data_IF_195957619694
#
_entry.id   IF_195957619694
#
_cell.length_a   1.000
_cell.length_b   1.000
_cell.length_c   1.000
_cell.angle_alpha   90.00
_cell.angle_beta   90.00
_cell.angle_gamma   90.00
#
_symmetry.space_group_name_H-M   'P 1'
#
loop_
_entity.id
_entity.type
_entity.pdbx_description
1 polymer ?
#
# COMPACT_ATOMS: atom_id res chain seq x y z
N UNK A 1 -66.31 -10.79 14.80
CA UNK A 1 -65.72 -10.30 13.57
C UNK A 1 -64.31 -9.42 14.41
N UNK A 2 -63.43 -9.55 13.55
CA UNK A 2 -62.10 -8.62 13.90
C UNK A 2 -61.70 -8.82 15.08
N UNK A 3 -59.99 -9.23 14.95
CA UNK A 3 -59.06 -9.48 14.55
C UNK A 3 -57.83 -8.24 15.07
N UNK A 4 -56.64 -8.91 15.23
CA UNK A 4 -55.50 -8.09 15.60
C UNK A 4 -54.38 -7.50 16.64
N UNK A 5 -53.72 -8.19 16.89
CA UNK A 5 -52.27 -8.38 16.63
C UNK A 5 -51.70 -7.55 17.16
N UNK A 6 -50.40 -7.97 18.00
CA UNK A 6 -49.07 -7.84 18.52
C UNK A 6 -48.22 -6.73 18.38
N UNK A 7 -48.17 -5.87 19.42
CA UNK A 7 -46.67 -4.58 19.95
C UNK A 7 -45.48 -5.63 19.09
N UNK A 8 -44.48 -4.49 18.80
CA UNK A 8 -43.42 -4.94 18.69
C UNK A 8 -42.67 -3.70 18.36
N UNK A 9 -42.39 -2.64 19.18
CA UNK A 9 -41.37 -1.38 18.90
C UNK A 9 -39.99 -2.08 18.96
N UNK A 10 -39.25 -1.20 18.09
CA UNK A 10 -37.82 -0.95 18.00
C UNK A 10 -37.45 0.40 17.39
N UNK A 11 -37.44 1.39 18.57
CA UNK A 11 -36.63 2.62 18.40
C UNK A 11 -35.34 3.13 17.36
N UNK A 12 -36.11 4.33 17.00
CA UNK A 12 -35.51 5.08 16.42
C UNK A 12 -34.30 5.73 16.92
N UNK A 13 -33.27 5.49 16.89
CA UNK A 13 -31.92 6.10 17.10
C UNK A 13 -31.39 7.15 15.55
N UNK A 14 -31.69 8.06 15.38
CA UNK A 14 -30.74 8.80 14.33
C UNK A 14 -29.86 10.25 15.39
N UNK A 15 -29.05 9.51 15.46
CA UNK A 15 -28.19 10.74 15.52
C UNK A 15 -27.79 11.87 14.95
N UNK A 16 -28.23 12.53 15.42
CA UNK A 16 -27.70 14.36 14.50
C UNK A 16 -26.21 13.98 14.79
N UNK A 17 -25.78 14.06 13.96
CA UNK A 17 -24.49 15.21 13.85
C UNK A 17 -24.15 16.34 13.04
N UNK A 18 -24.94 17.13 13.86
CA UNK A 18 -24.83 18.65 12.85
C UNK A 18 -23.06 19.89 13.48
N UNK A 19 -22.52 19.65 12.41
CA UNK A 19 -21.31 20.39 12.40
C UNK A 19 -21.29 21.12 11.07
N UNK A 20 -21.43 22.23 10.67
CA UNK A 20 -21.13 23.38 11.14
C UNK A 20 -19.36 23.60 10.75
N UNK A 21 -19.50 24.72 9.94
CA UNK A 21 -19.65 25.38 9.49
C UNK A 21 -18.52 26.69 8.53
N UNK A 22 -19.05 27.71 7.45
CA UNK A 22 -17.79 28.46 6.80
C UNK A 22 -17.15 29.09 7.53
N UNK A 23 -15.56 28.43 6.92
CA UNK A 23 -14.41 29.47 7.88
C UNK A 23 -13.84 29.64 6.05
N UNK A 24 -13.76 31.20 5.65
CA UNK A 24 -12.51 31.63 5.10
C UNK A 24 -11.38 31.30 5.66
N UNK A 25 -10.69 30.62 5.17
CA UNK A 25 -8.97 30.28 5.87
C UNK A 25 -8.52 29.87 4.62
N UNK A 26 -7.16 30.53 4.06
CA UNK A 26 -6.26 29.70 3.06
C UNK A 26 -6.44 28.32 2.85
N UNK A 27 -7.46 27.82 2.26
CA UNK A 27 -7.15 26.16 1.95
C UNK A 27 -5.74 26.24 1.05
N UNK A 28 -4.62 25.67 1.96
CA UNK A 28 -3.70 24.54 1.77
C UNK A 28 -3.90 23.27 2.34
N UNK A 29 -5.06 23.01 1.71
CA UNK A 29 -5.23 21.19 2.15
C UNK A 29 -5.41 20.79 0.96
N UNK A 30 -4.06 19.88 0.69
CA UNK A 30 -4.25 18.40 0.03
C UNK A 30 -4.84 17.61 0.80
N UNK A 31 -6.05 17.21 0.90
CA UNK A 31 -6.57 16.53 1.20
C UNK A 31 -6.54 15.26 -0.05
N UNK A 32 -6.40 14.04 0.41
CA UNK A 32 -6.38 12.85 -0.16
C UNK A 32 -6.41 11.46 0.39
N UNK A 33 -7.07 10.79 -0.29
CA UNK A 33 -7.39 9.65 -0.02
C UNK A 33 -7.31 8.30 -1.17
N UNK A 34 -6.59 7.01 -0.49
CA UNK A 34 -6.84 6.13 -1.74
C UNK A 34 -7.83 5.12 -1.53
N UNK A 35 -8.38 4.52 -1.98
CA UNK A 35 -9.46 3.24 -2.34
C UNK A 35 -8.69 2.03 -3.31
N UNK A 36 -8.52 1.08 -3.24
CA UNK A 36 -8.32 -0.34 -3.58
C UNK A 36 -9.14 -0.98 -3.97
N UNK A 37 -9.86 -1.09 -5.06
CA UNK A 37 -10.90 -1.78 -5.57
C UNK A 37 -10.62 -3.36 -6.40
N UNK A 38 -10.25 -4.48 -6.13
CA UNK A 38 -9.31 -5.81 -6.58
C UNK A 38 -8.12 -4.97 -7.19
N UNK A 39 -7.59 -4.83 -8.56
CA UNK A 39 -6.58 -4.43 -9.12
C UNK A 39 -6.57 -2.95 -9.04
N UNK A 40 -7.47 -1.78 -8.87
CA UNK A 40 -7.52 -0.60 -9.77
C UNK A 40 -7.57 0.15 -8.08
N UNK A 41 -6.19 0.62 -8.37
CA UNK A 41 -6.63 2.07 -6.87
C UNK A 41 -6.75 3.01 -7.40
N UNK A 42 -8.08 4.19 -6.71
CA UNK A 42 -8.30 5.15 -6.87
C UNK A 42 -7.81 6.16 -6.13
N UNK A 43 -7.35 7.67 -6.66
CA UNK A 43 -6.61 8.62 -5.42
C UNK A 43 -8.07 10.04 -5.62
N UNK A 44 -8.58 10.26 -4.43
CA UNK A 44 -9.58 11.10 -4.41
C UNK A 44 -9.14 12.36 -3.79
N UNK A 45 -8.58 13.42 -4.48
CA UNK A 45 -8.33 14.58 -3.97
C UNK A 45 -9.69 15.64 -3.33
N UNK A 46 -11.07 15.00 -3.10
CA UNK A 46 -11.81 15.77 -2.42
C UNK A 46 -12.77 14.86 -1.69
N UNK A 47 -12.77 15.32 -0.13
CA UNK A 47 -13.49 14.85 0.69
C UNK A 47 -14.90 14.42 0.39
N UNK A 48 -15.75 14.99 -0.70
CA UNK A 48 -16.56 14.49 -1.51
C UNK A 48 -16.40 13.01 -2.60
N UNK A 49 -15.31 13.21 -2.88
CA UNK A 49 -15.21 12.09 -3.89
C UNK A 49 -14.90 11.12 -3.14
N UNK A 50 -14.26 11.03 -2.19
CA UNK A 50 -13.94 9.93 -1.37
C UNK A 50 -15.10 9.22 -0.32
N UNK A 51 -16.10 10.31 -0.08
CA UNK A 51 -17.13 9.82 0.22
C UNK A 51 -18.29 8.71 -0.18
N UNK A 52 -17.96 9.33 -1.52
CA UNK A 52 -18.74 8.41 -2.62
C UNK A 52 -18.15 7.44 -2.62
N UNK A 53 -16.90 7.10 -3.25
CA UNK A 53 -15.70 6.33 -3.79
C UNK A 53 -15.83 5.32 -2.46
N UNK A 54 -15.98 5.57 -1.63
CA UNK A 54 -16.10 4.55 0.01
C UNK A 54 -17.50 3.96 0.28
N UNK A 55 -18.60 4.61 -0.53
CA UNK A 55 -19.72 4.36 -0.24
C UNK A 55 -20.05 2.66 -0.62
N UNK A 56 -21.53 2.01 -0.28
CA UNK A 56 -21.60 0.83 -0.60
C UNK A 56 -21.66 0.96 -2.43
N UNK A 57 -21.68 1.87 -3.01
CA UNK A 57 -22.15 2.21 -4.29
C UNK A 57 -20.57 2.41 -5.17
N UNK A 58 -20.28 2.54 -4.21
CA UNK A 58 -18.20 2.84 -4.47
C UNK A 58 -17.98 3.42 -5.94
N UNK A 59 -18.89 4.52 -5.55
CA UNK A 59 -18.36 5.30 -6.98
C UNK A 59 -17.35 6.31 -7.18
N UNK A 60 -16.28 6.12 -7.42
CA UNK A 60 -15.27 6.78 -7.96
C UNK A 60 -14.93 7.59 -8.70
N UNK A 61 -15.33 7.90 -9.95
CA UNK A 61 -16.15 8.56 -10.91
C UNK A 61 -15.35 10.11 -10.68
N UNK A 62 -15.73 10.48 -9.86
CA UNK A 62 -14.87 11.77 -9.35
C UNK A 62 -13.07 11.17 -8.53
N UNK A 63 -12.42 10.42 -8.74
CA UNK A 63 -11.48 10.35 -7.93
C UNK A 63 -10.47 9.47 -9.27
N UNK A 64 -9.22 9.81 -9.29
CA UNK A 64 -7.87 9.72 -10.53
C UNK A 64 -8.09 8.25 -10.23
N UNK A 65 -7.31 7.47 -10.92
CA UNK A 65 -7.04 6.64 -11.38
C UNK A 65 -5.41 6.19 -10.79
N UNK A 66 -5.16 5.87 -9.69
CA UNK A 66 -3.64 5.44 -9.81
C UNK A 66 -3.08 4.55 -10.69
N UNK A 67 -2.22 5.28 -11.59
CA UNK A 67 -1.21 5.01 -12.35
C UNK A 67 0.17 3.88 -12.36
N UNK A 68 -0.02 2.76 -12.44
CA UNK A 68 1.49 1.79 -11.68
C UNK A 68 2.34 3.02 -11.95
N UNK A 69 3.01 3.12 -11.54
CA UNK A 69 4.63 3.23 -11.68
C UNK A 69 5.57 2.63 -12.80
N UNK A 70 5.89 3.42 -14.44
CA UNK A 70 6.07 2.47 -15.14
C UNK A 70 8.02 2.45 -14.89
N UNK A 71 8.07 2.53 -13.85
CA UNK A 71 9.87 3.26 -13.84
C UNK A 71 10.16 2.10 -12.73
N UNK A 72 10.56 1.31 -13.75
CA UNK A 72 11.43 0.22 -13.31
C UNK A 72 12.88 0.46 -12.28
N UNK A 73 12.78 -0.30 -11.39
CA UNK A 73 14.50 -0.31 -10.07
C UNK A 73 15.41 -1.18 -11.25
N UNK A 74 16.15 -0.63 -11.67
CA UNK A 74 17.63 -0.92 -12.59
C UNK A 74 18.79 -1.00 -11.50
N UNK A 75 18.95 0.65 -10.56
CA UNK A 75 19.89 0.23 -9.86
C UNK A 75 20.24 -0.75 -8.52
N UNK A 76 21.66 -1.11 -8.86
CA UNK A 76 22.27 -2.47 -7.97
C UNK A 76 22.36 -1.94 -6.67
N UNK A 77 21.72 -3.01 -6.21
CA UNK A 77 22.56 -2.86 -4.14
C UNK A 77 23.49 -2.66 -3.95
N UNK A 78 23.81 -1.70 -3.20
CA UNK A 78 25.25 -1.63 -2.42
C UNK A 78 25.75 -2.90 -1.63
N UNK A 79 26.93 -3.76 -1.52
CA UNK A 79 27.53 -4.09 -0.52
C UNK A 79 28.32 -3.91 -0.14
N UNK A 80 28.00 -3.19 1.63
CA UNK A 80 28.74 -2.61 1.90
C UNK A 80 30.27 -3.48 2.93
N UNK A 81 29.17 -4.86 3.08
CA UNK A 81 30.27 -5.81 3.15
C UNK A 81 29.87 -7.13 2.43
N UNK A 82 31.18 -7.94 2.31
CA UNK A 82 31.01 -9.06 1.22
C UNK A 82 29.99 -10.23 1.62
N UNK A 83 29.15 -10.37 0.34
CA UNK A 83 27.96 -10.94 0.75
C UNK A 83 26.57 -10.45 1.66
N UNK A 84 27.15 -9.07 2.20
CA UNK A 84 25.58 -8.28 2.42
C UNK A 84 25.01 -7.27 1.38
N UNK A 85 23.83 -7.54 1.33
CA UNK A 85 23.36 -6.40 0.92
C UNK A 85 22.32 -5.72 1.49
N UNK A 86 22.64 -4.19 0.99
CA UNK A 86 21.50 -3.03 1.81
C UNK A 86 20.90 -2.59 0.79
N UNK A 87 19.34 -3.03 1.01
CA UNK A 87 18.40 -2.37 0.12
C UNK A 87 17.69 -1.42 0.84
N UNK A 88 17.38 0.10 -0.33
CA UNK A 88 16.52 1.08 0.13
C UNK A 88 15.26 1.27 0.27
N UNK A 89 14.78 2.50 0.38
CA UNK A 89 13.12 2.76 0.23
C UNK A 89 12.97 3.27 -1.26
N UNK A 90 14.00 3.64 -1.78
CA UNK A 90 14.18 3.92 -3.50
C UNK A 90 14.10 2.45 -4.38
N UNK A 91 14.43 1.28 -4.01
CA UNK A 91 15.19 -0.43 -4.17
C UNK A 91 16.19 -0.40 -4.90
N UNK A 92 16.63 -1.65 -4.80
CA UNK A 92 17.52 -2.29 -5.89
C UNK A 92 17.64 -3.53 -6.24
N UNK A 93 18.62 -3.83 -7.81
CA UNK A 93 18.41 -5.39 -7.66
C UNK A 93 19.30 -6.09 -7.13
N UNK A 94 19.38 -7.33 -6.42
CA UNK A 94 19.73 -7.77 -5.53
C UNK A 94 20.36 -9.01 -6.73
N UNK A 95 22.00 -8.90 -6.81
CA UNK A 95 21.86 -10.15 -7.44
C UNK A 95 23.12 -11.11 -6.57
N UNK A 96 22.46 -11.90 -6.14
CA UNK A 96 22.53 -13.05 -5.23
C UNK A 96 23.40 -14.08 -5.97
N UNK A 97 24.18 -14.91 -4.98
CA UNK A 97 25.25 -16.14 -5.82
C UNK A 97 24.36 -16.33 -6.62
N UNK A 98 23.35 -17.56 -6.76
CA UNK A 98 22.38 -18.14 -7.63
C UNK A 98 21.20 -17.21 -7.93
N UNK A 99 20.70 -15.94 -7.44
CA UNK A 99 19.39 -15.45 -8.12
C UNK A 99 19.53 -14.16 -8.36
N UNK A 100 18.65 -13.40 -8.81
CA UNK A 100 18.08 -12.17 -9.32
C UNK A 100 16.93 -11.66 -8.58
N UNK A 101 17.04 -10.72 -7.28
CA UNK A 101 15.78 -10.35 -6.84
C UNK A 101 15.47 -8.62 -7.13
N UNK A 102 14.55 -8.60 -7.21
CA UNK A 102 14.64 -6.91 -6.75
C UNK A 102 14.05 -6.49 -5.36
N UNK A 103 14.70 -5.67 -4.02
CA UNK A 103 13.86 -5.72 -3.42
C UNK A 103 13.41 -4.16 -3.26
N UNK A 104 12.34 -3.68 -1.82
CA UNK A 104 12.37 -2.24 -1.79
C UNK A 104 11.97 -2.61 -0.36
N UNK A 105 12.43 -1.40 0.33
CA UNK A 105 12.28 -1.33 1.95
C UNK A 105 11.10 -0.70 2.16
N UNK A 106 10.16 -0.90 3.06
CA UNK A 106 8.86 -0.33 3.41
C UNK A 106 8.94 -0.13 5.04
N UNK A 107 7.77 0.32 5.37
CA UNK A 107 7.50 0.74 6.93
C UNK A 107 7.24 -0.79 7.72
N UNK A 108 6.89 -1.36 6.57
CA UNK A 108 6.48 -2.42 7.25
C UNK A 108 7.62 -3.83 7.32
N UNK A 109 8.57 -3.59 6.67
CA UNK A 109 9.72 -4.58 6.54
C UNK A 109 10.58 -4.34 4.73
N UNK A 110 11.31 -5.32 4.75
CA UNK A 110 12.05 -5.78 3.53
C UNK A 110 11.01 -6.30 2.54
N UNK A 111 10.62 -5.80 1.36
CA UNK A 111 9.76 -6.34 0.22
C UNK A 111 10.95 -7.32 -0.68
N UNK A 112 10.65 -8.26 -1.05
CA UNK A 112 11.72 -9.08 -2.43
C UNK A 112 10.58 -9.73 -3.82
N UNK A 113 11.13 -9.58 -4.75
CA UNK A 113 10.67 -10.45 -5.50
C UNK A 113 11.44 -10.73 -6.63
N UNK A 114 11.45 -11.72 -7.33
CA UNK A 114 12.29 -12.44 -7.95
C UNK A 114 12.15 -11.66 -9.33
N UNK A 115 13.04 -11.75 -9.64
CA UNK A 115 13.76 -11.24 -11.25
C UNK A 115 14.28 -9.76 -11.07
N UNK A 116 14.95 -9.15 -12.42
CA UNK A 116 15.03 -7.71 -12.54
C UNK A 116 14.12 -6.94 -13.12
N UNK A 117 14.22 -5.85 -13.00
CA UNK A 117 13.32 -4.61 -14.33
C UNK A 117 11.84 -4.90 -13.55
N UNK A 118 11.80 -5.14 -12.20
CA UNK A 118 10.56 -4.41 -11.01
C UNK A 118 10.10 -3.26 -11.57
N UNK A 119 9.02 -3.11 -11.11
CA UNK A 119 8.65 -1.76 -10.79
C UNK A 119 8.17 -1.59 -8.86
N UNK A 120 7.98 -0.17 -8.40
CA UNK A 120 8.71 -0.42 -6.82
C UNK A 120 6.72 -0.81 -6.67
N UNK A 121 5.67 -0.69 -7.45
CA UNK A 121 4.61 -1.69 -7.33
C UNK A 121 4.18 -3.19 -7.34
N UNK A 122 5.15 -3.77 -7.90
CA UNK A 122 5.21 -4.82 -8.38
C UNK A 122 6.09 -5.67 -6.87
N UNK A 123 7.22 -4.73 -6.89
CA UNK A 123 7.70 -5.25 -5.81
C UNK A 123 7.09 -5.15 -4.41
N UNK A 124 6.58 -4.45 -4.39
CA UNK A 124 5.36 -4.51 -3.09
C UNK A 124 4.55 -5.19 -2.43
N UNK A 125 4.05 -5.92 -3.89
CA UNK A 125 3.24 -7.41 -4.26
C UNK A 125 4.34 -8.16 -4.05
N UNK A 126 5.98 -8.37 -3.30
CA UNK A 126 6.35 -9.41 -3.21
C UNK A 126 6.59 -9.80 -1.97
N UNK A 127 7.16 -10.74 -1.67
CA UNK A 127 7.68 -11.74 -0.27
C UNK A 127 8.15 -10.05 0.29
N UNK A 128 7.21 -10.15 1.45
CA UNK A 128 6.99 -9.60 3.26
C UNK A 128 8.47 -10.41 3.80
N UNK A 129 9.68 -9.32 4.87
CA UNK A 129 9.71 -9.88 5.68
C UNK A 129 10.26 -8.43 6.64
N UNK A 130 9.38 -8.88 7.85
CA UNK A 130 9.10 -7.99 8.73
C UNK A 130 9.88 -7.56 9.61
N UNK A 131 11.45 -8.37 9.79
CA UNK A 131 12.20 -7.64 10.56
C UNK A 131 12.85 -7.33 9.77
N UNK A 132 12.90 -6.56 8.68
CA UNK A 132 13.84 -5.77 7.34
C UNK A 132 15.11 -6.58 6.93
N UNK A 133 15.34 -7.77 7.22
CA UNK A 133 16.50 -8.42 6.60
C UNK A 133 15.98 -9.87 6.34
N UNK A 134 16.70 -10.69 5.72
CA UNK A 134 16.90 -11.92 5.29
C UNK A 134 18.18 -12.19 5.28
N UNK A 135 18.26 -13.17 5.61
CA UNK A 135 19.49 -14.49 5.44
C UNK A 135 19.43 -15.66 5.05
N UNK A 136 19.97 -16.20 3.77
CA UNK A 136 20.00 -17.07 2.97
C UNK A 136 21.71 -17.72 3.10
N UNK A 137 21.23 -19.18 3.10
CA UNK A 137 22.50 -20.19 3.56
C UNK A 137 22.42 -20.92 2.23
N UNK A 138 23.58 -20.85 1.41
CA UNK A 138 23.67 -21.83 0.12
C UNK A 138 24.27 -23.17 0.69
N UNK A 139 24.01 -23.88 -0.39
CA UNK A 139 24.73 -25.25 -0.06
C UNK A 139 26.16 -25.79 -0.19
N UNK A 140 26.97 -24.11 -0.03
CA UNK A 140 28.35 -24.43 -0.11
C UNK A 140 28.85 -23.63 1.80
N UNK A 141 27.59 -23.20 2.40
CA UNK A 141 28.04 -22.51 3.82
C UNK A 141 27.91 -21.39 3.46
N UNK A 142 28.05 -20.46 2.29
CA UNK A 142 28.34 -19.35 2.05
C UNK A 142 26.43 -18.52 2.50
N UNK A 143 26.65 -17.70 3.04
CA UNK A 143 25.73 -17.05 4.00
C UNK A 143 25.59 -15.32 2.99
N UNK A 144 24.40 -15.40 2.45
CA UNK A 144 23.87 -13.81 2.39
C UNK A 144 23.07 -13.52 2.82
N UNK A 145 23.17 -12.22 3.18
CA UNK A 145 22.65 -11.60 4.24
C UNK A 145 21.54 -10.16 3.17
N UNK A 146 20.29 -10.01 3.23
CA UNK A 146 19.68 -8.82 2.78
C UNK A 146 19.44 -8.05 3.92
N UNK A 147 19.40 -7.26 3.84
CA UNK A 147 18.85 -6.15 4.86
C UNK A 147 18.82 -4.69 4.71
N UNK A 148 17.06 -4.32 5.41
CA UNK A 148 17.00 -2.70 5.07
C UNK A 148 17.78 -1.87 5.84
N UNK A 149 18.42 -0.86 4.70
CA UNK A 149 19.23 0.49 5.29
C UNK A 149 19.07 1.18 6.35
#
# INVERSE_FOLDING_TARGET
MKKMLMALTIITSAVLTACGGGSSGSFNSSYEKEFTFGTQTYICHSEKAANACGSASRDCSACDLKTPSTNVITAICTQPVAKTHKVTTAGCVLKLTNDIQTGICTSEGLRLLSGSNRTKEEVNQGALFTNGSLKITLANNVTETITCN
#
